data_IF_709347984743
#
_entry.id   IF_709347984743
#
_cell.length_a   1.000
_cell.length_b   1.000
_cell.length_c   1.000
_cell.angle_alpha   90.00
_cell.angle_beta   90.00
_cell.angle_gamma   90.00
#
_symmetry.space_group_name_H-M   'P 1'
#
loop_
_entity.id
_entity.type
_entity.pdbx_description
1 polymer ?
#
# COMPACT_ATOMS: atom_id res chain seq x y z
N UNK A 1 10.46 2.93 -21.94
CA UNK A 1 11.20 2.52 -21.01
C UNK A 1 10.84 1.71 -19.61
N UNK A 2 11.68 1.20 -19.54
CA UNK A 2 11.71 -0.06 -18.25
C UNK A 2 12.62 -0.21 -17.38
N UNK A 3 11.75 0.12 -16.03
CA UNK A 3 11.94 0.38 -14.67
C UNK A 3 11.89 -0.67 -13.94
N UNK A 4 13.72 -0.79 -13.07
CA UNK A 4 13.30 -2.03 -12.26
C UNK A 4 13.59 -1.41 -10.65
N UNK A 5 12.39 -1.83 -10.10
CA UNK A 5 11.92 -1.46 -8.55
C UNK A 5 13.01 -2.32 -7.46
N UNK A 6 13.65 -1.67 -6.43
CA UNK A 6 14.22 -2.46 -5.59
C UNK A 6 13.46 -1.84 -4.20
N UNK A 7 12.76 -3.56 -4.11
CA UNK A 7 11.50 -2.83 -3.13
C UNK A 7 11.87 -3.57 -1.84
N UNK A 8 13.14 -4.13 -1.16
CA UNK A 8 14.16 -4.38 -0.34
C UNK A 8 13.03 -5.52 0.43
N UNK A 9 12.33 -5.87 0.14
CA UNK A 9 10.98 -6.56 0.78
C UNK A 9 11.42 -8.24 -0.17
N UNK A 10 10.97 -9.41 0.98
CA UNK A 10 11.43 -10.83 0.70
C UNK A 10 10.45 -11.12 -0.50
N UNK A 11 9.17 -10.97 -0.06
CA UNK A 11 8.16 -11.43 -1.19
C UNK A 11 7.46 -10.04 -1.16
N UNK A 12 6.58 -10.04 -2.80
CA UNK A 12 5.54 -8.66 -2.87
C UNK A 12 4.35 -9.69 -3.23
N UNK A 13 3.64 -9.01 -2.54
CA UNK A 13 2.33 -9.56 -2.74
C UNK A 13 1.29 -8.72 -3.79
N UNK A 14 1.43 -7.64 -3.45
CA UNK A 14 0.06 -6.65 -4.59
C UNK A 14 1.31 -5.45 -4.87
N UNK A 15 0.46 -5.02 -5.95
CA UNK A 15 0.96 -3.63 -6.34
C UNK A 15 0.15 -3.03 -6.81
N UNK A 16 -0.26 -1.61 -6.89
CA UNK A 16 -1.10 -0.52 -7.22
C UNK A 16 -0.36 0.59 -7.47
N UNK A 17 -0.80 1.17 -9.09
CA UNK A 17 -0.14 2.44 -9.58
C UNK A 17 -1.15 3.83 -9.60
N UNK A 18 -0.69 4.88 -9.29
CA UNK A 18 -1.35 5.68 -9.04
C UNK A 18 -1.77 6.51 -10.24
N UNK A 19 -3.07 7.18 -10.02
CA UNK A 19 -3.54 7.44 -11.56
C UNK A 19 -2.48 8.88 -12.12
N UNK A 20 -1.94 9.09 -11.82
CA UNK A 20 -0.88 9.69 -12.27
C UNK A 20 0.37 9.00 -13.06
N UNK A 21 0.62 7.49 -12.83
CA UNK A 21 1.36 6.98 -13.85
C UNK A 21 2.66 6.87 -13.05
N UNK A 22 2.93 7.98 -12.31
CA UNK A 22 4.66 7.93 -11.75
C UNK A 22 4.64 7.55 -10.50
N UNK A 23 3.26 7.34 -9.76
CA UNK A 23 3.74 6.68 -8.52
C UNK A 23 2.92 5.24 -8.20
N UNK A 24 3.73 4.29 -7.12
CA UNK A 24 3.67 2.69 -6.99
C UNK A 24 3.80 2.37 -5.75
N UNK A 25 2.72 1.88 -5.29
CA UNK A 25 2.64 1.09 -4.14
C UNK A 25 2.74 -0.12 -3.90
N UNK A 26 3.53 -0.51 -3.13
CA UNK A 26 3.83 -2.38 -3.30
C UNK A 26 3.87 -2.77 -1.79
N UNK A 27 2.89 -4.12 -2.41
CA UNK A 27 2.39 -4.77 -0.13
C UNK A 27 3.48 -6.04 -0.11
N UNK A 28 4.03 -6.54 0.57
CA UNK A 28 4.86 -7.58 0.93
C UNK A 28 4.17 -8.54 1.78
N UNK A 29 4.46 -9.56 1.70
CA UNK A 29 4.42 -11.04 2.77
C UNK A 29 4.91 -11.11 4.51
N UNK A 30 5.46 -9.17 4.25
CA UNK A 30 6.50 -9.16 5.57
C UNK A 30 5.84 -7.71 6.39
N UNK A 31 4.29 -7.50 5.99
CA UNK A 31 3.47 -6.74 6.47
C UNK A 31 4.34 -5.47 6.41
N UNK A 32 5.15 -5.15 5.01
CA UNK A 32 5.47 -3.51 4.94
C UNK A 32 4.99 -3.43 3.27
N UNK A 33 4.87 -2.03 2.95
CA UNK A 33 4.17 -1.13 2.40
C UNK A 33 4.98 -0.65 1.98
N UNK A 34 5.57 -0.59 0.64
CA UNK A 34 6.45 0.41 -0.17
C UNK A 34 6.10 1.64 -1.02
N UNK A 35 6.22 2.97 -0.88
CA UNK A 35 6.22 3.45 -1.64
C UNK A 35 7.07 3.98 -2.84
N UNK A 36 6.85 3.93 -4.06
CA UNK A 36 7.63 4.83 -4.90
C UNK A 36 7.46 5.73 -6.04
N UNK A 37 7.90 6.91 -5.55
CA UNK A 37 8.26 7.99 -6.93
C UNK A 37 9.29 7.45 -8.41
N UNK A 38 9.02 6.85 -8.74
CA UNK A 38 9.45 6.69 -10.37
C UNK A 38 10.44 6.87 -10.69
N UNK A 39 10.26 8.76 -11.02
CA UNK A 39 11.39 9.50 -11.31
C UNK A 39 12.18 10.09 -10.02
N UNK A 40 12.04 9.89 -9.27
CA UNK A 40 13.05 9.98 -8.00
C UNK A 40 14.40 8.95 -7.69
N UNK A 41 13.95 7.54 -8.07
CA UNK A 41 14.56 6.59 -7.40
C UNK A 41 14.06 5.32 -7.70
N UNK A 42 14.98 3.83 -7.83
CA UNK A 42 14.44 3.13 -7.63
C UNK A 42 14.40 2.08 -6.74
N UNK A 43 14.59 2.89 -5.81
CA UNK A 43 14.60 2.89 -4.03
C UNK A 43 12.93 2.94 -3.61
N UNK A 44 12.33 2.42 -2.69
CA UNK A 44 10.87 3.03 -2.35
C UNK A 44 11.74 4.58 -1.77
N UNK A 45 10.78 5.31 -1.90
CA UNK A 45 10.82 7.05 -1.07
C UNK A 45 10.28 6.66 0.35
N UNK A 46 9.20 5.61 0.52
CA UNK A 46 9.06 5.40 1.74
C UNK A 46 8.67 3.60 2.23
N UNK A 47 9.52 3.22 3.72
CA UNK A 47 8.56 1.98 3.58
C UNK A 47 7.85 1.91 4.90
N UNK A 48 7.09 1.49 5.15
CA UNK A 48 5.85 1.43 6.29
C UNK A 48 6.06 0.18 6.79
N UNK A 49 6.01 -0.31 7.64
CA UNK A 49 5.98 -1.37 8.31
C UNK A 49 4.67 -1.44 9.37
N UNK A 50 3.36 -1.73 8.68
CA UNK A 50 2.10 -1.61 9.21
C UNK A 50 1.26 -2.64 9.36
N UNK A 51 1.47 -3.68 9.25
CA UNK A 51 0.49 -5.01 9.01
C UNK A 51 1.76 -5.81 10.02
N UNK A 52 1.48 -6.79 10.96
CA UNK A 52 1.47 -7.60 11.76
C UNK A 52 1.82 -8.74 10.74
N UNK A 53 1.25 -9.15 9.82
CA UNK A 53 1.27 -10.20 8.55
C UNK A 53 1.32 -10.06 7.55
N UNK A 54 0.91 -10.71 6.44
CA UNK A 54 0.95 -10.84 4.64
C UNK A 54 -0.18 -9.63 4.35
N UNK A 55 0.59 -8.58 4.09
CA UNK A 55 -0.30 -7.64 2.87
C UNK A 55 -0.49 -8.72 2.19
N UNK A 56 -2.07 -8.28 2.14
CA UNK A 56 -2.55 -9.23 0.80
C UNK A 56 -3.37 -8.75 -0.25
N UNK A 57 -3.76 -7.26 -0.24
CA UNK A 57 -3.70 -6.21 -1.07
C UNK A 57 -3.25 -4.62 -0.86
N UNK A 58 -2.87 -4.52 -2.21
CA UNK A 58 -3.02 -2.33 -1.74
C UNK A 58 -3.46 -1.80 -3.05
N UNK A 59 -3.87 -0.72 -2.46
CA UNK A 59 -4.71 -0.38 -4.15
C UNK A 59 -5.06 1.17 -3.62
N UNK A 60 -4.37 2.31 -4.61
CA UNK A 60 -5.05 3.87 -4.64
C UNK A 60 -6.41 3.78 -5.25
N UNK A 61 -7.01 4.77 -4.43
CA UNK A 61 -8.50 5.14 -4.87
C UNK A 61 -8.08 6.34 -6.12
N UNK A 62 -9.26 5.95 -7.32
CA UNK A 62 -8.84 6.44 -8.42
C UNK A 62 -9.12 8.17 -8.97
N UNK A 63 -9.84 8.66 -7.78
CA UNK A 63 -10.02 9.91 -7.67
C UNK A 63 -9.88 10.97 -6.55
N UNK A 64 -9.75 9.98 -5.32
CA UNK A 64 -9.54 10.98 -4.37
C UNK A 64 -7.51 10.42 -3.83
N UNK A 65 -7.10 11.84 -3.11
CA UNK A 65 -5.78 11.14 -2.61
C UNK A 65 -5.64 10.25 -1.26
N UNK A 66 -6.34 9.01 -1.72
CA UNK A 66 -6.61 8.12 -0.56
C UNK A 66 -6.07 6.50 -1.01
N UNK A 67 -5.67 5.57 -0.40
CA UNK A 67 -5.01 4.18 -0.87
C UNK A 67 -5.33 3.64 0.60
N UNK A 68 -5.06 2.33 0.14
CA UNK A 68 -5.47 1.19 1.29
C UNK A 68 -4.54 0.01 1.05
N UNK A 69 -4.04 -0.21 2.17
CA UNK A 69 -3.80 -1.98 2.40
C UNK A 69 -4.72 -2.75 2.96
N UNK A 70 -4.50 -4.20 2.88
CA UNK A 70 -5.46 -5.25 3.62
C UNK A 70 -4.56 -6.22 4.07
N UNK A 71 -4.78 -6.81 5.08
CA UNK A 71 -3.72 -7.78 5.55
C UNK A 71 -4.56 -9.25 6.25
N UNK A 72 -3.92 -10.32 6.56
CA UNK A 72 -3.85 -11.57 7.34
C UNK A 72 -4.34 -11.56 8.77
N UNK A 73 -3.71 -10.29 9.23
CA UNK A 73 -3.85 -9.49 10.13
C UNK A 73 -5.28 -9.20 10.80
N UNK A 74 -6.12 -9.29 10.06
CA UNK A 74 -7.47 -9.06 10.22
C UNK A 74 -7.91 -7.31 9.66
N UNK A 75 -6.82 -6.38 9.63
CA UNK A 75 -7.00 -4.83 9.44
C UNK A 75 -6.32 -4.90 8.02
N UNK A 76 -7.45 -3.30 7.63
CA UNK A 76 -7.06 -2.47 6.55
C UNK A 76 -6.91 -1.02 7.29
N UNK A 77 -5.87 -0.78 6.43
CA UNK A 77 -5.30 0.94 7.06
C UNK A 77 -5.64 1.70 5.66
N UNK A 78 -6.37 2.99 5.97
CA UNK A 78 -6.99 3.85 5.63
C UNK A 78 -5.61 4.61 5.37
N UNK A 79 -5.02 5.53 4.34
CA UNK A 79 -4.10 6.37 4.21
C UNK A 79 -4.99 7.38 3.89
N UNK A 80 -4.44 9.25 3.94
CA UNK A 80 -4.11 10.23 2.99
C UNK A 80 -2.87 9.83 2.05
N UNK A 81 -2.85 9.68 0.80
CA UNK A 81 -1.93 9.77 -0.09
C UNK A 81 -1.70 11.00 -1.31
N UNK A 82 -0.99 11.98 -0.93
CA UNK A 82 -1.58 13.43 -1.63
C UNK A 82 0.00 13.53 -2.86
N UNK A 83 -0.24 13.16 -3.87
CA UNK A 83 1.18 13.41 -5.00
C UNK A 83 0.60 15.02 -5.29
N UNK A 84 1.37 15.45 -5.63
CA UNK A 84 1.71 16.87 -6.09
C UNK A 84 1.95 17.18 -7.64
N UNK A 85 1.50 18.01 -8.04
CA UNK A 85 1.70 18.11 -9.49
C UNK A 85 2.82 19.22 -9.99
N UNK A 86 3.60 19.54 -8.78
CA UNK A 86 5.01 20.36 -8.74
C UNK A 86 5.95 19.12 -8.59
N UNK A 87 7.10 18.61 -9.10
CA UNK A 87 7.89 18.20 -8.94
C UNK A 87 8.66 18.48 -7.82
N UNK A 88 8.74 18.97 -7.55
CA UNK A 88 9.71 19.45 -6.31
C UNK A 88 8.81 19.44 -5.00
N UNK A 89 7.86 18.71 -5.20
CA UNK A 89 6.88 18.77 -3.50
C UNK A 89 7.02 17.19 -3.03
N UNK A 90 7.57 16.67 -2.52
CA UNK A 90 7.24 15.36 -2.13
C UNK A 90 6.43 14.46 -1.90
N UNK A 91 5.42 13.86 -2.17
CA UNK A 91 4.52 12.99 -1.63
C UNK A 91 4.12 13.16 -0.31
N UNK A 92 2.69 13.74 0.50
CA UNK A 92 2.39 13.20 1.36
C UNK A 92 1.52 11.80 1.63
N UNK A 93 2.42 11.36 2.65
CA UNK A 93 1.49 9.61 3.45
C UNK A 93 1.17 10.16 4.63
N UNK A 94 -0.38 9.98 5.31
CA UNK A 94 -0.28 10.11 6.49
C UNK A 94 -1.48 8.82 6.70
N UNK A 95 -1.41 8.20 7.57
CA UNK A 95 -2.41 7.26 8.61
C UNK A 95 -3.42 8.15 8.75
N UNK A 96 -4.77 7.44 8.33
CA UNK A 96 -6.26 8.18 8.65
C UNK A 96 -6.68 6.78 9.99
N UNK A 97 -7.06 5.92 9.14
CA UNK A 97 -7.78 5.04 10.03
C UNK A 97 -7.49 3.59 10.15
N UNK A 98 -7.68 2.79 11.21
CA UNK A 98 -7.40 1.23 11.16
C UNK A 98 -8.55 0.50 11.33
N UNK A 99 -9.52 0.00 10.12
CA UNK A 99 -10.36 -0.45 9.85
C UNK A 99 -10.39 -2.45 10.81
N UNK A 100 -11.26 -2.48 11.93
CA UNK A 100 -11.48 -3.75 11.93
C UNK A 100 -12.51 -4.06 11.68
N UNK A 101 -12.80 -5.46 10.77
CA UNK A 101 -14.05 -5.64 10.37
C UNK A 101 -13.90 -7.40 10.04
N UNK A 102 -12.69 -7.99 9.82
CA UNK A 102 -12.79 -9.27 9.27
C UNK A 102 -12.49 -10.32 10.40
N UNK A 103 -13.19 -11.25 10.31
CA UNK A 103 -13.28 -11.75 11.83
C UNK A 103 -12.10 -13.27 11.48
N UNK A 104 -11.77 -13.87 12.37
CA UNK A 104 -10.29 -14.61 12.36
C UNK A 104 -10.86 -15.79 11.56
N UNK A 105 -10.69 -16.15 10.67
CA UNK A 105 -10.87 -17.91 10.85
C UNK A 105 -9.65 -18.58 10.28
N UNK A 106 -9.31 -19.50 11.29
CA UNK A 106 -8.07 -20.33 10.36
C UNK A 106 -6.39 -19.38 10.25
N UNK A 107 -6.23 -18.31 11.29
CA UNK A 107 -5.34 -17.41 10.99
C UNK A 107 -4.91 -16.79 9.81
N UNK A 108 -6.13 -16.60 9.05
CA UNK A 108 -6.69 -15.57 8.12
C UNK A 108 -7.36 -15.00 8.45
N UNK A 109 -7.87 -13.62 7.53
CA UNK A 109 -8.93 -12.54 7.53
C UNK A 109 -9.58 -13.01 6.20
N UNK A 110 -11.18 -13.96 6.58
CA UNK A 110 -12.18 -13.63 6.08
C UNK A 110 -13.07 -12.52 6.20
N UNK A 111 -13.83 -11.92 5.15
CA UNK A 111 -15.06 -11.51 4.87
C UNK A 111 -16.32 -11.97 4.31
N UNK A 112 -16.91 -12.84 5.89
CA UNK A 112 -18.18 -13.15 5.77
C UNK A 112 -19.61 -12.44 5.62
N UNK A 113 -19.83 -12.05 4.68
CA UNK A 113 -21.42 -11.94 4.08
C UNK A 113 -22.37 -13.01 5.16
N UNK A 114 -22.43 -12.56 6.28
CA UNK A 114 -23.88 -13.12 6.41
C UNK A 114 -24.70 -12.35 5.73
N UNK A 115 -25.77 -13.21 5.21
CA UNK A 115 -26.62 -12.69 4.23
C UNK A 115 -27.78 -12.76 5.71
#
# INVERSE_FOLDING_TARGET
MIKKLETGCREVSSISLHSTGDHVIVGSREGKMCWFDLDYSSKPYKTLKIHQKDITSVSFHRTYPLFASCSDDCTAYVFHGMVYSDLNQDPLIVPLEILHGHTRSDGRGELSFNQ
#
